data_IF_260075933966
#
_entry.id   IF_260075933966
#
_cell.length_a   1.000
_cell.length_b   1.000
_cell.length_c   1.000
_cell.angle_alpha   90.00
_cell.angle_beta   90.00
_cell.angle_gamma   90.00
#
_symmetry.space_group_name_H-M   'P 1'
#
loop_
_entity.id
_entity.type
_entity.pdbx_description
1 polymer ?
#
# COMPACT_ATOMS: atom_id res chain seq x y z
N UNK A 1 20.61 -20.27 49.60
CA UNK A 1 19.89 -22.09 49.32
C UNK A 1 19.52 -21.70 48.03
N UNK A 2 20.18 -22.38 47.34
CA UNK A 2 19.64 -23.33 46.68
C UNK A 2 18.12 -23.32 46.06
N UNK A 3 18.01 -23.11 44.31
CA UNK A 3 18.30 -24.10 43.40
C UNK A 3 17.79 -23.95 42.46
N UNK A 4 17.56 -23.74 40.97
CA UNK A 4 17.61 -24.99 40.00
C UNK A 4 16.59 -24.75 39.00
N UNK A 5 16.63 -24.71 38.04
CA UNK A 5 16.81 -24.66 36.93
C UNK A 5 15.59 -25.86 36.01
N UNK A 6 14.92 -25.53 35.53
CA UNK A 6 15.20 -26.21 33.91
C UNK A 6 14.50 -25.91 32.74
N UNK A 7 15.00 -25.75 31.46
CA UNK A 7 14.96 -26.26 30.62
C UNK A 7 14.18 -26.99 29.86
N UNK A 8 13.01 -27.39 28.93
CA UNK A 8 13.53 -27.89 28.10
C UNK A 8 12.78 -27.75 26.71
N UNK A 9 13.74 -28.12 25.93
CA UNK A 9 13.73 -28.05 24.07
C UNK A 9 13.40 -29.64 24.02
N UNK A 10 12.28 -29.63 23.12
CA UNK A 10 11.97 -30.80 22.65
C UNK A 10 10.79 -30.63 21.15
N UNK A 11 12.03 -30.46 19.90
CA UNK A 11 12.43 -30.65 19.14
C UNK A 11 11.77 -32.40 18.75
N UNK A 12 11.15 -32.27 17.79
CA UNK A 12 11.24 -33.77 16.83
C UNK A 12 10.46 -35.15 16.85
N UNK A 13 9.55 -35.11 16.00
CA UNK A 13 9.34 -36.91 15.64
C UNK A 13 8.53 -36.83 14.69
N UNK A 14 9.06 -36.77 13.13
CA UNK A 14 8.69 -37.61 11.89
C UNK A 14 8.47 -38.88 12.19
N UNK A 15 7.67 -39.01 11.61
CA UNK A 15 7.32 -40.82 11.56
C UNK A 15 6.66 -40.63 10.08
N UNK A 16 7.61 -41.59 9.49
CA UNK A 16 7.44 -42.36 8.28
C UNK A 16 7.02 -43.69 8.23
N UNK A 17 5.49 -43.70 7.58
CA UNK A 17 5.24 -45.17 7.54
C UNK A 17 5.15 -45.42 6.14
N UNK A 18 5.58 -46.34 5.43
CA UNK A 18 5.33 -46.96 3.77
C UNK A 18 4.55 -47.74 4.05
N UNK A 19 4.21 -47.93 3.28
CA UNK A 19 3.69 -49.32 2.22
C UNK A 19 2.58 -49.14 1.22
N UNK A 20 2.85 -49.48 0.21
CA UNK A 20 2.37 -50.67 -0.76
C UNK A 20 0.82 -50.76 -1.23
N UNK A 21 0.57 -51.20 -1.76
CA UNK A 21 0.65 -51.59 -3.22
C UNK A 21 -0.51 -51.13 -4.30
N UNK A 22 -0.14 -51.12 -5.82
CA UNK A 22 -0.88 -51.60 -6.98
C UNK A 22 -1.60 -51.76 -7.53
N UNK A 23 -2.44 -51.42 -8.11
CA UNK A 23 -3.48 -51.80 -9.11
C UNK A 23 -3.41 -50.73 -10.08
N UNK A 24 -3.29 -51.19 -11.35
CA UNK A 24 -3.45 -50.72 -12.64
C UNK A 24 -4.70 -50.66 -13.15
N UNK A 25 -5.46 -49.90 -13.49
CA UNK A 25 -6.46 -49.64 -14.39
C UNK A 25 -6.11 -48.67 -15.29
N UNK A 26 -6.21 -48.27 -16.42
CA UNK A 26 -6.22 -47.32 -17.42
C UNK A 26 -7.71 -46.34 -17.00
N UNK A 27 -7.37 -45.17 -17.35
CA UNK A 27 -8.46 -44.35 -17.84
C UNK A 27 -7.29 -42.81 -18.62
N UNK A 28 -7.82 -42.88 -19.65
CA UNK A 28 -7.68 -42.12 -20.79
C UNK A 28 -7.30 -40.60 -20.20
N UNK A 29 -6.47 -39.80 -19.99
CA UNK A 29 -6.81 -38.85 -19.08
C UNK A 29 -6.68 -37.65 -20.65
N UNK A 30 -8.04 -36.62 -20.77
CA UNK A 30 -7.66 -35.29 -21.44
C UNK A 30 -7.08 -34.91 -20.98
N UNK A 31 -5.90 -34.61 -21.20
CA UNK A 31 -4.78 -33.27 -20.90
C UNK A 31 -5.70 -32.96 -21.57
N UNK A 32 -6.28 -31.53 -20.58
CA UNK A 32 -6.92 -30.12 -20.81
C UNK A 32 -5.05 -29.61 -20.43
N UNK A 33 -4.76 -28.74 -21.94
CA UNK A 33 -3.47 -27.71 -21.91
C UNK A 33 -4.06 -26.26 -21.44
N UNK A 34 -4.21 -26.31 -20.29
CA UNK A 34 -4.43 -25.27 -19.53
C UNK A 34 -2.75 -24.53 -19.72
N UNK A 35 -2.88 -23.93 -20.51
CA UNK A 35 -1.42 -23.23 -20.64
C UNK A 35 -1.67 -22.30 -19.49
N UNK A 36 -0.37 -21.72 -18.96
CA UNK A 36 -0.28 -21.21 -17.64
C UNK A 36 -0.51 -19.58 -18.47
N UNK A 37 -2.23 -19.27 -17.32
CA UNK A 37 -2.26 -18.10 -17.59
C UNK A 37 -0.98 -17.12 -17.24
N UNK A 38 -1.06 -16.14 -18.55
CA UNK A 38 -0.04 -15.40 -18.31
C UNK A 38 -1.12 -14.01 -17.28
N UNK A 39 -0.62 -14.17 -15.95
CA UNK A 39 -1.18 -13.39 -15.08
C UNK A 39 -0.25 -12.21 -14.87
N UNK A 40 0.15 -11.37 -15.92
CA UNK A 40 1.25 -10.29 -15.61
C UNK A 40 1.27 -9.58 -16.66
N UNK A 41 0.00 -9.04 -17.30
CA UNK A 41 -0.05 -7.70 -18.13
C UNK A 41 -0.22 -6.77 -17.92
N UNK A 42 0.50 -6.28 -16.65
CA UNK A 42 0.54 -4.92 -16.07
C UNK A 42 0.54 -3.79 -17.53
N UNK A 43 -0.63 -3.31 -17.35
CA UNK A 43 -0.84 -1.80 -19.01
C UNK A 43 0.84 -1.61 -18.47
N UNK A 44 1.29 -1.57 -19.74
CA UNK A 44 2.70 -0.74 -19.77
C UNK A 44 2.54 0.89 -19.03
N UNK A 45 3.69 1.08 -18.55
CA UNK A 45 3.45 2.07 -17.45
C UNK A 45 3.06 3.56 -18.16
N UNK A 46 2.25 3.89 -17.99
CA UNK A 46 1.22 5.14 -18.99
C UNK A 46 2.44 6.45 -18.62
N UNK A 47 2.59 7.35 -19.46
CA UNK A 47 3.53 8.18 -18.96
C UNK A 47 2.73 9.17 -18.28
N UNK A 48 3.43 9.77 -17.03
CA UNK A 48 3.06 10.52 -15.84
C UNK A 48 4.56 11.58 -16.23
N UNK A 49 3.11 12.96 -15.84
CA UNK A 49 4.15 14.39 -15.69
C UNK A 49 3.94 14.47 -14.05
N UNK A 50 5.20 14.72 -13.73
CA UNK A 50 5.42 15.48 -12.14
C UNK A 50 4.33 16.88 -12.41
N UNK A 51 3.34 16.97 -11.74
CA UNK A 51 2.69 18.27 -11.45
C UNK A 51 2.55 18.64 -10.64
N UNK A 52 2.57 18.61 -9.34
CA UNK A 52 2.97 19.22 -7.83
C UNK A 52 4.12 18.37 -6.77
N UNK A 53 4.90 18.70 -6.00
CA UNK A 53 5.60 18.33 -5.06
C UNK A 53 5.07 18.77 -3.55
N UNK A 54 4.48 18.39 -2.78
CA UNK A 54 3.78 19.17 -1.59
C UNK A 54 3.83 18.28 -0.08
N UNK A 55 3.42 18.60 0.61
CA UNK A 55 3.54 17.63 2.06
C UNK A 55 2.32 17.61 2.43
N UNK A 56 2.19 16.35 3.60
CA UNK A 56 0.45 15.69 3.81
C UNK A 56 0.34 16.84 5.22
N UNK A 57 -1.16 17.10 5.01
CA UNK A 57 -1.09 17.89 6.13
C UNK A 57 -2.18 17.38 7.53
N UNK A 58 -2.10 17.11 8.41
CA UNK A 58 -2.83 16.65 9.53
C UNK A 58 -2.58 15.40 9.95
N UNK A 59 -1.32 14.80 9.44
CA UNK A 59 -0.62 13.25 9.93
C UNK A 59 -1.05 12.89 11.39
N UNK A 60 -1.33 14.12 12.48
CA UNK A 60 -1.30 13.91 13.76
C UNK A 60 -2.47 13.30 14.09
N UNK A 61 -3.79 14.03 13.15
CA UNK A 61 -5.79 13.77 13.45
C UNK A 61 -5.98 12.81 12.89
N UNK A 62 -4.98 11.62 11.96
CA UNK A 62 -5.36 10.37 11.13
C UNK A 62 -4.48 9.38 11.40
N UNK A 63 -4.78 8.16 10.87
CA UNK A 63 -4.33 7.08 10.79
C UNK A 63 -2.67 6.96 10.61
N UNK A 64 -2.03 8.09 9.69
CA UNK A 64 -0.56 7.93 9.98
C UNK A 64 0.15 7.42 10.89
N UNK A 65 -0.41 7.97 12.03
CA UNK A 65 0.37 6.80 13.41
C UNK A 65 0.83 6.04 13.38
N UNK A 66 -0.78 5.41 12.99
CA UNK A 66 -0.97 3.47 13.00
C UNK A 66 0.06 2.65 12.24
N UNK A 67 0.13 3.92 10.69
CA UNK A 67 0.50 2.43 9.96
C UNK A 67 1.91 3.78 9.37
N UNK A 68 2.85 4.41 10.20
CA UNK A 68 4.20 5.19 9.83
C UNK A 68 5.24 4.62 9.64
N UNK A 69 5.37 3.11 10.28
CA UNK A 69 6.62 1.95 10.16
C UNK A 69 6.27 1.40 8.70
N UNK A 70 4.79 1.23 8.12
CA UNK A 70 4.53 0.42 7.07
C UNK A 70 4.54 1.82 5.83
N UNK A 71 4.67 2.80 6.01
CA UNK A 71 4.66 3.39 4.50
C UNK A 71 6.25 3.72 4.44
N UNK A 72 7.16 3.47 3.05
CA UNK A 72 7.95 3.56 2.07
C UNK A 72 7.79 4.57 0.99
N UNK A 73 9.13 5.19 0.75
CA UNK A 73 9.18 5.94 -0.15
C UNK A 73 8.60 5.33 -1.59
N UNK A 74 8.13 6.02 -2.59
CA UNK A 74 7.49 5.34 -3.79
C UNK A 74 6.03 4.73 -3.30
N UNK A 75 5.45 4.42 -2.28
CA UNK A 75 4.05 4.17 -2.24
C UNK A 75 3.44 4.77 -2.75
N UNK A 76 2.34 4.04 -3.79
CA UNK A 76 0.87 4.83 -4.42
C UNK A 76 -0.06 5.46 -3.17
N UNK A 77 -0.17 6.23 -3.64
CA UNK A 77 -0.86 7.56 -2.55
C UNK A 77 -2.76 7.78 -3.35
N UNK A 78 -3.84 7.10 -2.69
CA UNK A 78 -5.09 7.72 -3.37
C UNK A 78 -5.63 9.59 -3.12
N UNK A 79 -5.30 9.97 -3.91
CA UNK A 79 -6.28 11.93 -3.67
C UNK A 79 -7.68 11.57 -3.84
N UNK A 80 -8.39 11.72 -2.89
CA UNK A 80 -9.62 12.01 -3.04
C UNK A 80 -10.35 12.91 -2.44
N UNK A 81 -11.22 13.30 -3.82
CA UNK A 81 -11.79 14.85 -3.88
C UNK A 81 -13.06 14.70 -2.66
N UNK A 82 -12.91 16.06 -1.72
CA UNK A 82 -13.72 15.98 -0.68
C UNK A 82 -14.58 17.26 -0.70
N UNK A 83 -15.43 17.75 -1.96
CA UNK A 83 -16.41 19.04 -2.28
C UNK A 83 -16.96 19.47 -1.33
N UNK A 84 -17.67 18.33 -0.56
CA UNK A 84 -18.40 19.45 0.76
C UNK A 84 -17.74 19.09 2.05
N UNK A 85 -16.70 19.46 2.21
CA UNK A 85 -15.78 19.69 3.05
C UNK A 85 -15.89 21.10 3.39
N UNK A 86 -16.75 20.87 5.25
CA UNK A 86 -17.41 21.87 5.56
C UNK A 86 -15.75 23.20 6.11
N UNK A 87 -14.76 22.94 6.46
CA UNK A 87 -13.62 23.21 6.63
C UNK A 87 -12.66 23.89 5.37
N UNK A 88 -12.96 23.16 4.04
CA UNK A 88 -11.80 24.06 3.30
C UNK A 88 -13.08 23.01 1.87
N UNK A 89 -13.60 23.91 1.20
CA UNK A 89 -14.07 24.10 -0.41
C UNK A 89 -13.42 23.07 -1.07
N UNK A 90 -11.24 23.10 -1.13
CA UNK A 90 -10.90 22.73 -2.03
C UNK A 90 -9.93 21.24 -1.42
N UNK A 91 -10.48 20.63 -0.61
CA UNK A 91 -9.72 19.48 0.15
C UNK A 91 -10.11 18.33 -0.67
N UNK A 92 -8.38 17.87 -0.45
CA UNK A 92 -8.23 17.02 -1.30
C UNK A 92 -7.70 15.80 -0.08
N UNK A 93 -8.13 14.98 0.21
CA UNK A 93 -7.36 13.71 1.08
C UNK A 93 -6.87 12.79 0.92
N UNK A 94 -5.41 12.42 1.39
CA UNK A 94 -4.73 11.87 0.85
C UNK A 94 -4.73 10.20 1.77
N UNK A 95 -5.06 9.09 0.68
CA UNK A 95 -4.97 7.61 1.73
C UNK A 95 -4.42 7.09 0.93
N UNK A 96 -3.59 6.15 1.88
CA UNK A 96 -2.97 4.98 1.60
C UNK A 96 -3.31 3.37 2.12
N UNK A 97 -3.48 3.05 1.22
CA UNK A 97 -4.39 1.57 0.99
C UNK A 97 -5.72 1.53 2.38
N UNK A 98 -6.50 2.38 1.73
CA UNK A 98 -7.65 2.59 2.48
C UNK A 98 -7.81 3.85 3.79
N UNK A 99 -6.14 3.85 4.26
CA UNK A 99 -6.19 4.74 5.33
C UNK A 99 -6.41 6.04 5.24
N UNK A 100 -6.92 6.84 5.87
CA UNK A 100 -6.37 8.28 6.06
C UNK A 100 -5.37 8.88 6.59
N UNK A 101 -4.06 9.41 5.83
CA UNK A 101 -3.08 9.78 5.91
C UNK A 101 -3.05 11.51 6.76
N UNK A 102 -3.88 12.20 6.24
CA UNK A 102 -4.22 13.81 6.31
C UNK A 102 -5.03 14.26 4.73
N UNK A 103 -4.07 15.38 4.96
CA UNK A 103 -4.71 16.34 3.40
C UNK A 103 -3.93 17.09 2.57
N UNK A 104 -3.96 17.16 1.35
CA UNK A 104 -3.04 18.75 0.62
C UNK A 104 -3.47 19.97 1.93
N UNK A 105 -2.14 20.63 1.89
CA UNK A 105 -2.33 21.57 2.18
C UNK A 105 -3.43 22.63 1.58
N UNK A 106 -3.77 24.20 2.39
CA UNK A 106 -4.76 24.64 1.74
C UNK A 106 -4.20 25.67 0.56
N UNK A 107 -3.04 25.64 0.62
CA UNK A 107 -2.29 26.48 0.02
C UNK A 107 -1.54 26.00 -1.58
N UNK A 108 -1.87 24.42 -1.59
CA UNK A 108 -1.16 23.64 -2.75
C UNK A 108 -2.15 23.10 -2.98
N UNK A 109 -3.89 23.02 -2.98
CA UNK A 109 -4.56 22.16 -3.05
C UNK A 109 -5.57 22.76 -4.18
N UNK A 110 -5.99 23.65 -4.39
CA UNK A 110 -6.90 24.36 -5.08
C UNK A 110 -6.93 23.75 -6.84
N UNK A 111 -5.50 23.93 -7.05
CA UNK A 111 -5.15 23.30 -8.61
C UNK A 111 -5.21 21.88 -8.72
N UNK A 112 -5.04 20.55 -7.57
CA UNK A 112 -5.33 19.30 -7.54
C UNK A 112 -6.94 19.64 -7.73
N UNK A 113 -7.61 19.87 -6.46
CA UNK A 113 -9.01 19.62 -6.29
C UNK A 113 -9.58 20.28 -7.97
N UNK A 114 -9.65 20.69 -8.83
CA UNK A 114 -9.65 21.74 -9.98
C UNK A 114 -9.85 20.29 -10.98
N UNK A 115 -8.37 19.88 -11.08
CA UNK A 115 -8.19 18.68 -12.05
C UNK A 115 -8.59 17.59 -11.33
N UNK A 116 -9.56 17.10 -10.01
CA UNK A 116 -10.22 16.35 -9.87
C UNK A 116 -11.54 16.07 -10.28
N UNK A 117 -12.07 17.65 -10.10
CA UNK A 117 -13.23 17.96 -10.28
C UNK A 117 -13.59 17.79 -11.42
N UNK A 118 -12.40 17.61 -12.52
CA UNK A 118 -12.68 17.93 -13.92
C UNK A 118 -12.42 16.06 -14.31
N UNK A 119 -12.33 15.41 -13.39
CA UNK A 119 -12.54 13.90 -14.08
C UNK A 119 -10.71 13.45 -14.59
N UNK A 120 -9.84 14.41 -14.15
CA UNK A 120 -8.40 13.92 -14.26
C UNK A 120 -7.73 13.32 -13.59
N UNK A 121 -7.08 12.06 -14.60
CA UNK A 121 -7.01 10.99 -13.82
C UNK A 121 -5.59 11.41 -12.85
N UNK A 122 -4.99 11.26 -11.58
CA UNK A 122 -4.12 11.71 -10.91
C UNK A 122 -3.45 10.32 -10.35
N UNK A 123 -2.07 10.48 -10.09
CA UNK A 123 -1.48 9.56 -9.28
C UNK A 123 -0.79 10.34 -8.02
N UNK A 124 -0.66 9.93 -6.96
CA UNK A 124 0.47 10.76 -6.08
C UNK A 124 1.17 9.01 -5.64
N UNK A 125 2.71 9.79 -5.30
CA UNK A 125 3.66 8.62 -4.53
C UNK A 125 4.12 9.31 -3.53
N UNK A 126 4.57 8.38 -2.26
CA UNK A 126 5.20 8.72 -1.21
C UNK A 126 6.88 10.02 -2.02
N UNK A 127 7.31 10.87 -1.64
CA UNK A 127 8.36 11.30 -2.13
C UNK A 127 9.64 11.02 -0.89
N UNK A 128 8.97 11.71 -0.01
CA UNK A 128 10.21 10.89 1.55
C UNK A 128 9.45 11.02 2.68
N UNK A 129 9.87 10.25 3.86
CA UNK A 129 9.17 10.36 5.00
C UNK A 129 10.33 10.77 5.69
N UNK A 130 9.88 11.82 7.18
CA UNK A 130 10.98 11.79 7.86
C UNK A 130 10.45 12.00 9.19
N UNK A 131 10.67 11.41 9.94
CA UNK A 131 10.18 11.71 11.63
C UNK A 131 11.40 12.27 12.68
N UNK A 132 10.94 13.17 13.13
CA UNK A 132 11.67 14.22 14.31
C UNK A 132 12.18 13.77 15.47
N UNK A 133 13.09 14.49 16.21
CA UNK A 133 13.33 13.88 17.24
C UNK A 133 11.97 14.36 18.50
N UNK A 134 11.47 15.25 18.27
CA UNK A 134 10.05 15.85 18.74
C UNK A 134 8.93 14.97 18.34
N UNK A 135 8.89 13.99 18.10
CA UNK A 135 8.35 13.13 17.18
C UNK A 135 7.05 13.71 16.12
N UNK A 136 7.57 14.82 15.47
CA UNK A 136 7.21 15.01 14.45
C UNK A 136 7.05 14.67 13.23
N UNK A 137 6.19 14.16 12.20
CA UNK A 137 6.20 13.61 10.86
C UNK A 137 5.91 14.50 9.98
N UNK A 138 7.00 14.16 8.99
CA UNK A 138 6.67 14.77 7.92
C UNK A 138 6.66 13.65 6.25
N UNK A 139 5.52 14.15 6.14
CA UNK A 139 5.56 13.38 4.75
C UNK A 139 5.65 14.03 3.45
N UNK A 140 6.27 14.14 2.61
CA UNK A 140 6.05 14.93 1.00
C UNK A 140 6.09 13.74 -0.18
N UNK A 141 4.50 14.19 -0.96
CA UNK A 141 4.56 13.55 -1.84
C UNK A 141 4.48 14.10 -3.06
N UNK A 142 4.43 13.47 -4.23
CA UNK A 142 4.49 13.78 -5.76
C UNK A 142 3.14 13.23 -6.09
N UNK A 143 2.80 14.45 -6.80
CA UNK A 143 1.35 14.11 -7.78
C UNK A 143 1.97 14.43 -8.93
N UNK A 144 1.34 13.37 -9.68
CA UNK A 144 1.40 13.09 -11.30
C UNK A 144 0.35 13.32 -12.37
N UNK A 145 -0.02 13.58 -13.19
CA UNK A 145 -1.00 13.41 -14.32
C UNK A 145 -0.68 12.74 -15.45
N UNK A 146 -1.52 11.26 -15.23
CA UNK A 146 -1.52 10.53 -16.39
C UNK A 146 -1.68 11.68 -17.92
N UNK A 147 -0.47 11.43 -19.02
CA UNK A 147 -0.94 11.62 -20.16
C UNK A 147 -2.30 10.83 -21.26
#
# INVERSE_FOLDING_TARGET
MTSRFVNVLRVLRAAFVRRRALSVIGAVALASLAGPANADTAPPPRARVLIQTTLTAGLAHHDAKAVWTDLAEGDALHLVRESGNAHDPDAVRVEWRGRVLGYLPRGDNSDVARQLDRGQALAATIRSIAKYRNHRRKLVIDIHAAL
#
